data_IF_773391755876
#
_entry.id   IF_773391755876
#
_cell.length_a   1.000
_cell.length_b   1.000
_cell.length_c   1.000
_cell.angle_alpha   90.00
_cell.angle_beta   90.00
_cell.angle_gamma   90.00
#
_symmetry.space_group_name_H-M   'P 1'
#
loop_
_entity.id
_entity.type
_entity.pdbx_description
1 polymer ?
#
# COMPACT_ATOMS: atom_id res chain seq x y z
N UNK A 1 2.62 -33.65 -6.29
CA UNK A 1 1.57 -32.93 -4.86
C UNK A 1 2.65 -31.71 -4.59
N UNK A 2 1.94 -30.17 -4.93
CA UNK A 2 1.97 -28.92 -4.93
C UNK A 2 2.49 -28.62 -3.42
N UNK A 3 3.69 -28.38 -2.93
CA UNK A 3 3.98 -27.76 -1.36
C UNK A 3 2.81 -26.51 -1.02
N UNK A 4 2.54 -26.64 -0.24
CA UNK A 4 1.51 -25.21 0.19
C UNK A 4 2.74 -24.87 0.88
N UNK A 5 2.73 -23.47 0.41
CA UNK A 5 3.62 -22.57 0.66
C UNK A 5 3.18 -21.50 1.46
N UNK A 6 3.43 -21.45 2.91
CA UNK A 6 2.93 -20.43 3.90
C UNK A 6 3.28 -19.02 3.92
N UNK A 7 2.74 -17.70 4.19
CA UNK A 7 3.14 -16.51 4.01
C UNK A 7 3.93 -16.66 5.15
N UNK A 8 5.16 -15.68 5.05
CA UNK A 8 5.93 -15.26 6.37
C UNK A 8 5.37 -14.80 7.04
N UNK A 9 4.72 -13.38 6.22
CA UNK A 9 3.89 -12.61 7.31
C UNK A 9 2.11 -12.52 6.53
N UNK A 10 1.27 -12.61 7.68
CA UNK A 10 0.08 -12.17 7.55
C UNK A 10 -0.81 -10.92 7.23
N UNK A 11 -0.79 -9.50 7.06
CA UNK A 11 -1.55 -8.55 6.89
C UNK A 11 -2.90 -8.75 7.08
N UNK A 12 -3.33 -7.51 7.56
CA UNK A 12 -4.70 -7.18 7.41
C UNK A 12 -5.71 -7.73 6.04
N UNK A 13 -4.61 -7.12 5.36
CA UNK A 13 -5.18 -7.02 3.45
C UNK A 13 -3.87 -7.73 2.43
N UNK A 14 -2.80 -7.93 2.93
CA UNK A 14 -1.84 -8.29 1.99
C UNK A 14 -1.21 -9.79 2.75
N UNK A 15 -0.91 -10.43 2.25
CA UNK A 15 0.16 -11.87 2.40
C UNK A 15 1.49 -12.11 1.72
N UNK A 16 2.15 -11.85 2.43
CA UNK A 16 3.80 -12.27 1.60
C UNK A 16 4.84 -12.94 2.06
N UNK A 17 5.27 -13.93 0.87
CA UNK A 17 5.80 -14.80 0.90
C UNK A 17 7.47 -14.74 0.59
N UNK A 18 7.90 -15.35 1.34
CA UNK A 18 9.55 -15.25 1.00
C UNK A 18 9.79 -16.40 -0.49
N UNK A 19 10.78 -15.81 -1.42
CA UNK A 19 10.91 -16.80 -2.67
C UNK A 19 12.72 -16.55 -2.80
N UNK A 20 13.27 -16.38 -2.05
CA UNK A 20 14.67 -17.22 -1.69
C UNK A 20 15.03 -15.07 -1.88
N UNK A 21 15.52 -15.30 -3.20
CA UNK A 21 16.19 -13.68 -3.18
C UNK A 21 15.45 -12.38 -3.07
N UNK A 22 13.66 -12.84 -3.42
CA UNK A 22 12.69 -11.83 -3.64
C UNK A 22 11.60 -12.37 -2.96
N UNK A 23 10.62 -11.72 -2.52
CA UNK A 23 9.34 -11.40 -1.90
C UNK A 23 8.32 -12.08 -2.87
N UNK A 24 7.06 -12.31 -2.61
CA UNK A 24 5.68 -12.11 -3.42
C UNK A 24 4.53 -11.73 -2.40
N UNK A 25 4.52 -10.39 -2.65
CA UNK A 25 3.29 -9.82 -2.17
C UNK A 25 2.17 -10.09 -2.98
N UNK A 26 1.17 -10.78 -1.87
CA UNK A 26 -0.37 -10.93 -2.68
C UNK A 26 -1.39 -10.35 -2.28
N UNK A 27 -1.90 -9.13 -2.67
CA UNK A 27 -2.98 -8.26 -2.38
C UNK A 27 -4.65 -9.19 -2.13
N UNK A 28 -4.83 -8.88 -1.06
CA UNK A 28 -6.35 -9.57 -0.93
C UNK A 28 -7.31 -8.81 -1.28
N UNK A 29 -8.67 -9.49 -1.51
CA UNK A 29 -10.15 -9.21 -1.38
C UNK A 29 -10.69 -8.41 0.27
N UNK A 30 -9.82 -8.81 0.73
CA UNK A 30 -10.04 -8.42 2.71
C UNK A 30 -9.93 -7.10 2.62
N UNK A 31 -11.12 -6.11 3.04
CA UNK A 31 -11.29 -4.75 4.21
C UNK A 31 -11.02 -5.00 5.77
N UNK A 32 -10.52 -3.46 5.89
CA UNK A 32 -9.93 -3.28 7.27
C UNK A 32 -10.91 -2.22 7.59
N UNK A 33 -11.21 -2.00 8.71
CA UNK A 33 -12.17 -0.78 9.05
C UNK A 33 -11.54 -0.31 10.61
N UNK A 34 -10.96 0.49 10.98
CA UNK A 34 -10.28 0.65 12.36
C UNK A 34 -9.85 -0.48 12.85
N UNK A 35 -8.90 -1.29 12.11
CA UNK A 35 -7.71 -2.33 12.46
C UNK A 35 -8.52 -3.64 12.39
N UNK A 36 -10.03 -3.56 12.09
CA UNK A 36 -10.74 -4.71 12.48
C UNK A 36 -10.81 -5.33 10.98
N UNK A 37 -10.85 -6.57 10.89
CA UNK A 37 -10.92 -6.94 8.94
C UNK A 37 -12.42 -7.54 9.20
N UNK A 38 -13.30 -6.95 8.25
CA UNK A 38 -14.52 -6.78 7.84
C UNK A 38 -14.61 -8.61 7.61
N UNK A 39 -15.83 -9.14 7.92
CA UNK A 39 -16.19 -10.50 7.48
C UNK A 39 -16.33 -10.56 5.98
N UNK A 40 -16.73 -9.32 5.25
CA UNK A 40 -17.34 -9.34 3.74
C UNK A 40 -15.79 -8.82 2.91
N UNK A 41 -15.56 -9.17 1.47
CA UNK A 41 -14.67 -8.62 0.58
C UNK A 41 -14.99 -7.95 -0.05
N UNK A 42 -14.59 -7.26 -1.01
CA UNK A 42 -14.90 -6.30 -2.47
C UNK A 42 -13.99 -7.28 -3.46
N UNK A 43 -14.17 -7.77 -4.33
CA UNK A 43 -14.02 -9.04 -5.40
C UNK A 43 -13.25 -8.03 -6.31
N UNK A 44 -12.07 -8.53 -6.31
CA UNK A 44 -11.05 -7.64 -7.65
C UNK A 44 -10.58 -6.57 -6.59
N UNK A 45 -10.52 -6.20 -5.61
CA UNK A 45 -9.50 -5.20 -4.73
C UNK A 45 -8.18 -5.70 -5.06
N UNK A 46 -7.92 -6.77 -4.76
CA UNK A 46 -6.73 -6.81 -4.30
C UNK A 46 -5.96 -6.71 -6.09
N UNK A 47 -6.47 -7.33 -7.37
CA UNK A 47 -5.96 -6.83 -8.41
C UNK A 47 -6.09 -6.14 -8.89
N UNK A 48 -7.18 -4.47 -8.49
CA UNK A 48 -7.48 -3.14 -8.68
C UNK A 48 -6.17 -2.48 -7.89
N UNK A 49 -5.39 -3.17 -6.73
CA UNK A 49 -4.47 -2.31 -6.22
C UNK A 49 -3.43 -2.77 -6.95
N UNK A 50 -2.94 -4.12 -6.99
CA UNK A 50 -1.84 -4.69 -7.37
C UNK A 50 -1.51 -3.72 -9.03
N UNK A 51 -2.46 -4.05 -9.87
CA UNK A 51 -3.00 -3.12 -11.31
C UNK A 51 -2.18 -1.28 -10.80
N UNK A 52 -3.23 -1.20 -10.42
CA UNK A 52 -2.36 0.47 -9.90
C UNK A 52 -1.12 0.72 -9.05
N UNK A 53 -0.71 -0.27 -8.71
CA UNK A 53 0.71 -0.35 -8.26
C UNK A 53 1.66 -0.35 -9.37
N UNK A 54 1.54 -1.16 -9.83
CA UNK A 54 2.13 -1.24 -11.59
C UNK A 54 2.82 -0.35 -12.35
N UNK A 55 1.24 0.36 -12.51
CA UNK A 55 0.88 1.92 -13.42
C UNK A 55 1.71 2.66 -12.57
N UNK A 56 1.64 3.23 -11.76
CA UNK A 56 2.58 4.05 -11.48
C UNK A 56 4.08 3.61 -10.99
N UNK A 57 4.25 2.80 -10.44
CA UNK A 57 5.84 1.96 -11.07
C UNK A 57 6.46 2.42 -12.12
N UNK A 58 5.68 1.89 -13.25
CA UNK A 58 6.12 1.96 -14.76
C UNK A 58 6.18 3.39 -14.78
N UNK A 59 5.18 4.42 -14.35
CA UNK A 59 4.77 5.73 -15.08
C UNK A 59 6.09 6.62 -13.99
N UNK A 60 6.20 5.99 -13.19
CA UNK A 60 7.40 6.82 -12.33
C UNK A 60 9.06 6.20 -12.40
N UNK A 61 9.27 5.09 -12.87
CA UNK A 61 10.58 4.48 -13.28
C UNK A 61 11.70 5.37 -13.39
N UNK A 62 11.31 6.41 -14.17
CA UNK A 62 12.22 7.44 -14.80
C UNK A 62 13.04 8.50 -13.38
N UNK A 63 11.81 8.22 -12.83
CA UNK A 63 12.37 10.15 -11.51
C UNK A 63 12.83 8.63 -10.80
N UNK A 64 12.36 7.77 -9.68
CA UNK A 64 13.26 6.43 -8.89
C UNK A 64 13.13 5.08 -9.33
N UNK A 65 13.78 4.23 -9.15
CA UNK A 65 14.17 3.14 -9.10
C UNK A 65 13.19 2.61 -7.49
N UNK A 66 12.02 1.21 -8.38
CA UNK A 66 11.17 0.84 -7.65
C UNK A 66 11.94 -0.86 -7.10
N UNK A 67 11.04 -1.51 -6.26
CA UNK A 67 11.03 -2.91 -5.52
C UNK A 67 10.36 -3.91 -6.80
N UNK A 68 9.67 -3.63 -7.94
CA UNK A 68 8.59 -4.27 -8.50
C UNK A 68 9.49 -4.99 -9.36
N UNK A 69 9.83 -6.23 -9.61
CA UNK A 69 10.33 -7.07 -10.39
C UNK A 69 9.48 -7.76 -11.59
N UNK A 70 8.16 -8.38 -11.38
CA UNK A 70 7.07 -8.31 -12.36
C UNK A 70 5.95 -8.76 -11.26
N UNK A 71 4.76 -8.54 -12.17
CA UNK A 71 2.96 -8.79 -11.61
C UNK A 71 2.25 -10.21 -12.50
N UNK A 72 3.24 -10.58 -13.73
CA UNK A 72 3.15 -11.87 -14.28
C UNK A 72 3.28 -13.25 -13.42
N UNK A 73 2.44 -13.83 -13.03
CA UNK A 73 2.11 -15.39 -12.56
C UNK A 73 2.99 -15.91 -13.19
N UNK A 74 3.57 -16.14 -14.61
CA UNK A 74 3.99 -17.04 -14.97
C UNK A 74 5.76 -16.51 -14.73
N UNK A 75 6.43 -15.41 -14.17
CA UNK A 75 7.49 -15.21 -13.73
C UNK A 75 7.80 -15.76 -12.17
N UNK A 76 6.77 -16.47 -11.31
CA UNK A 76 6.78 -16.63 -10.46
C UNK A 76 6.51 -18.28 -9.96
N UNK A 77 7.20 -18.90 -9.08
CA UNK A 77 6.55 -20.26 -8.46
C UNK A 77 5.54 -20.83 -8.59
N UNK A 78 5.65 -21.87 -9.52
CA UNK A 78 4.31 -22.79 -9.36
C UNK A 78 3.17 -22.83 -8.75
N UNK A 79 3.87 -22.72 -7.62
CA UNK A 79 2.60 -22.67 -6.37
C UNK A 79 1.65 -21.37 -6.74
N UNK A 80 2.34 -20.13 -7.32
CA UNK A 80 1.47 -18.76 -7.49
C UNK A 80 1.01 -19.01 -9.13
N UNK A 81 1.12 -19.37 -9.96
CA UNK A 81 0.88 -19.61 -11.62
C UNK A 81 -1.15 -20.43 -11.13
N UNK A 82 -1.69 -19.58 -10.28
CA UNK A 82 -3.15 -20.57 -10.15
C UNK A 82 -4.13 -19.20 -10.41
N UNK A 83 -5.26 -19.33 -10.30
CA UNK A 83 -5.79 -17.75 -11.29
C UNK A 83 -6.50 -17.17 -9.90
N UNK A 84 -6.27 -17.54 -8.61
CA UNK A 84 -6.36 -17.10 -7.20
C UNK A 84 -5.40 -15.51 -7.52
N UNK A 85 -4.27 -16.22 -7.80
CA UNK A 85 -3.21 -14.91 -7.31
C UNK A 85 -2.82 -14.42 -8.88
N UNK A 86 -3.66 -14.62 -10.05
CA UNK A 86 -3.62 -13.89 -11.31
C UNK A 86 -3.92 -12.60 -11.05
N UNK A 87 -3.29 -11.47 -11.64
CA UNK A 87 -3.45 -10.27 -10.89
C UNK A 87 -3.09 -9.37 -10.00
N UNK A 88 -3.28 -10.03 -8.61
CA UNK A 88 -3.42 -9.89 -7.16
C UNK A 88 -1.54 -9.81 -6.53
N UNK A 89 -1.17 -10.49 -7.31
CA UNK A 89 0.59 -10.72 -6.88
C UNK A 89 1.86 -10.25 -7.81
N UNK A 90 2.81 -9.89 -6.68
CA UNK A 90 3.54 -8.67 -7.28
C UNK A 90 4.45 -9.23 -6.54
N UNK A 91 6.00 -9.57 -7.65
CA UNK A 91 7.39 -10.64 -6.83
C UNK A 91 8.07 -8.93 -6.88
N UNK A 92 8.95 -8.72 -5.67
CA UNK A 92 9.13 -7.97 -5.23
C UNK A 92 10.64 -8.18 -4.89
N UNK A 93 11.78 -7.22 -5.39
CA UNK A 93 13.17 -7.35 -4.57
C UNK A 93 13.03 -7.52 -2.95
N UNK A 94 13.93 -7.82 -2.29
CA UNK A 94 13.71 -7.75 -1.03
C UNK A 94 15.07 -6.35 -0.60
N UNK A 95 14.22 -5.63 0.37
CA UNK A 95 15.05 -4.13 0.42
C UNK A 95 15.20 -4.35 1.95
N UNK A 96 16.14 -3.72 2.85
CA UNK A 96 15.89 -3.13 4.15
C UNK A 96 14.80 -2.02 4.66
N UNK A 97 13.92 -2.06 4.87
CA UNK A 97 12.92 -1.59 4.91
C UNK A 97 13.44 -0.27 6.23
N UNK A 98 13.25 1.31 5.92
CA UNK A 98 13.57 1.80 6.86
C UNK A 98 12.36 1.94 8.12
N UNK A 99 12.18 2.18 9.39
CA UNK A 99 11.46 2.05 10.04
C UNK A 99 10.49 3.35 10.48
N UNK A 100 10.16 3.94 9.00
CA UNK A 100 10.07 4.71 8.92
C UNK A 100 8.42 4.80 8.07
N UNK A 101 7.41 5.26 8.58
CA UNK A 101 6.05 5.65 7.36
C UNK A 101 5.92 6.99 7.16
N UNK A 102 6.18 6.91 5.50
CA UNK A 102 6.18 8.63 5.00
C UNK A 102 4.71 8.39 4.37
N UNK A 103 3.59 9.15 4.32
CA UNK A 103 2.52 9.32 4.05
C UNK A 103 2.84 10.56 3.41
N UNK A 104 2.61 11.19 2.30
CA UNK A 104 2.48 12.49 1.50
C UNK A 104 0.54 12.59 1.10
N UNK A 105 0.12 13.47 1.57
CA UNK A 105 -1.12 13.75 1.35
C UNK A 105 -1.22 14.84 0.90
N UNK A 106 -2.66 15.21 0.32
CA UNK A 106 -2.85 16.56 -0.64
C UNK A 106 -3.19 17.75 0.27
N UNK A 107 -4.02 17.46 1.33
CA UNK A 107 -4.59 18.46 2.19
C UNK A 107 -4.60 17.85 3.09
N UNK A 108 -4.96 19.14 4.37
CA UNK A 108 -4.78 18.82 5.61
C UNK A 108 -6.41 18.19 6.31
N UNK A 109 -6.21 16.94 6.24
CA UNK A 109 -7.42 16.36 7.49
C UNK A 109 -7.08 15.59 8.94
N UNK A 110 -8.33 15.44 9.38
CA UNK A 110 -8.17 14.24 10.78
C UNK A 110 -6.97 14.58 11.93
N UNK A 111 -5.97 14.01 12.06
CA UNK A 111 -5.13 14.63 13.58
C UNK A 111 -4.31 16.02 13.16
N UNK A 112 -4.52 15.78 11.68
CA UNK A 112 -3.34 16.40 11.15
C UNK A 112 -3.93 18.70 11.36
N UNK A 113 -5.44 18.16 10.98
CA UNK A 113 -6.33 19.23 10.94
C UNK A 113 -6.50 19.73 12.28
N UNK A 114 -6.71 18.75 13.55
CA UNK A 114 -6.51 18.82 15.03
C UNK A 114 -5.60 20.04 15.58
N UNK A 115 -4.67 18.94 14.90
CA UNK A 115 -3.44 19.77 15.35
C UNK A 115 -2.73 20.96 15.24
N UNK A 116 -3.76 21.50 13.44
CA UNK A 116 -3.47 22.76 13.43
C UNK A 116 -4.63 23.77 13.51
N UNK A 117 -5.84 23.27 13.87
CA UNK A 117 -6.67 24.46 14.89
C UNK A 117 -6.14 24.17 16.55
N UNK A 118 -5.32 23.43 17.21
CA UNK A 118 -4.80 23.41 18.57
C UNK A 118 -3.48 25.32 18.16
N UNK A 119 -2.68 24.49 17.15
CA UNK A 119 -1.30 24.79 17.55
C UNK A 119 -1.12 25.97 16.40
N UNK A 120 -1.60 25.98 15.92
CA UNK A 120 -0.78 26.20 13.85
C UNK A 120 -0.23 25.52 13.24
N UNK A 121 -0.03 24.07 13.92
CA UNK A 121 1.15 23.33 13.76
C UNK A 121 0.66 22.48 13.18
N UNK A 122 1.48 21.50 12.07
CA UNK A 122 1.41 19.88 11.50
C UNK A 122 2.93 19.36 11.78
N UNK A 123 2.85 17.89 12.35
CA UNK A 123 4.61 17.51 12.95
C UNK A 123 5.03 18.31 13.37
N UNK A 124 4.53 19.61 14.11
CA UNK A 124 6.16 20.64 14.68
C UNK A 124 6.20 22.04 13.47
N UNK A 125 5.97 21.45 12.33
CA UNK A 125 6.09 22.67 11.60
C UNK A 125 4.97 23.71 11.24
N UNK A 126 5.15 25.08 11.63
CA UNK A 126 4.29 25.98 11.88
C UNK A 126 3.80 26.48 10.08
N UNK A 127 2.54 26.52 10.10
CA UNK A 127 1.81 26.21 8.54
C UNK A 127 1.08 28.04 8.70
N UNK A 128 1.20 28.67 7.38
CA UNK A 128 0.59 29.77 6.81
C UNK A 128 -0.93 29.44 7.66
N UNK A 129 -1.83 31.00 7.32
CA UNK A 129 -3.47 30.44 7.56
C UNK A 129 -3.86 30.00 6.48
N UNK A 130 -4.87 29.16 6.81
CA UNK A 130 -5.35 27.97 5.67
C UNK A 130 -6.45 28.17 5.30
N UNK A 131 -6.59 28.46 3.85
CA UNK A 131 -7.72 28.48 2.97
C UNK A 131 -8.64 27.12 3.61
N UNK A 132 -9.78 27.17 2.73
CA UNK A 132 -10.78 26.60 3.04
C UNK A 132 -10.15 25.10 1.74
N UNK A 133 -9.70 25.90 0.69
CA UNK A 133 -8.84 24.68 -0.33
C UNK A 133 -8.40 23.80 0.01
N UNK A 134 -7.31 24.72 0.96
CA UNK A 134 -6.15 23.37 1.73
C UNK A 134 -6.74 22.64 2.68
N UNK A 135 -8.27 22.31 3.48
CA UNK A 135 -8.76 21.59 3.97
C UNK A 135 -10.06 20.96 3.12
N UNK A 136 -9.37 19.46 3.35
CA UNK A 136 -10.35 18.16 2.63
C UNK A 136 -11.38 17.99 3.34
N UNK A 137 -12.55 18.19 2.27
CA UNK A 137 -14.06 17.42 2.58
C UNK A 137 -13.53 16.22 3.16
N UNK A 138 -14.68 15.41 3.99
CA UNK A 138 -14.51 14.14 4.52
C UNK A 138 -13.84 12.75 3.55
N UNK A 139 -13.72 12.83 1.96
CA UNK A 139 -14.01 11.91 1.31
C UNK A 139 -12.43 12.35 0.91
N UNK A 140 -11.86 13.08 0.95
CA UNK A 140 -10.48 13.01 0.40
C UNK A 140 -9.26 13.26 1.67
N UNK A 141 -8.21 12.28 1.54
CA UNK A 141 -7.01 12.48 2.65
C UNK A 141 -5.85 12.71 2.17
N UNK A 142 -5.72 13.77 2.85
CA UNK A 142 -4.21 13.99 2.60
C UNK A 142 -3.45 14.83 4.15
N UNK A 143 -1.96 13.96 4.15
CA UNK A 143 -1.03 14.08 5.15
C UNK A 143 0.37 14.13 4.72
N UNK A 144 1.36 14.79 5.82
CA UNK A 144 2.85 14.41 5.68
C UNK A 144 2.49 13.50 7.13
N UNK A 145 3.15 12.64 7.24
CA UNK A 145 3.42 11.83 8.71
C UNK A 145 4.72 10.86 8.60
N UNK A 146 5.39 11.47 9.46
CA UNK A 146 6.74 11.19 9.26
C UNK A 146 6.67 10.01 10.61
#
# INVERSE_FOLDING_TARGET
MMKELKPIKEGKVREIYDNGDSLIMVATDRISCFDVILNNVVTKKGTVLTQMSKFWFDLTEDILPNHMISVDVKDMPEFFQQEKFDGNSMMCRKLEMLPIECIVRGYITGSGWASYQKTGKVCGIELPELSLIHISEPTRRSYISY
#
